data_IF_487817881689
#
_entry.id   IF_487817881689
#
_cell.length_a   1.000
_cell.length_b   1.000
_cell.length_c   1.000
_cell.angle_alpha   90.00
_cell.angle_beta   90.00
_cell.angle_gamma   90.00
#
_symmetry.space_group_name_H-M   'P 1'
#
loop_
_entity.id
_entity.type
_entity.pdbx_description
1 polymer ?
#
# COMPACT_ATOMS: atom_id res chain seq x y z
N UNK A 1 -3.39 15.05 -7.91
CA UNK A 1 -4.02 14.36 -7.00
C UNK A 1 -3.19 13.19 -7.42
N UNK A 2 -3.61 12.33 -6.54
CA UNK A 2 -2.88 11.07 -6.56
C UNK A 2 -4.53 10.12 -6.90
N UNK A 3 -4.46 9.35 -7.96
CA UNK A 3 -5.36 8.46 -8.10
C UNK A 3 -5.96 7.41 -7.18
N UNK A 4 -6.64 7.52 -6.40
CA UNK A 4 -6.99 6.47 -5.13
C UNK A 4 -8.01 5.51 -5.32
N UNK A 5 -9.19 5.87 -6.75
CA UNK A 5 -10.48 4.96 -6.57
C UNK A 5 -11.16 5.65 -5.47
N UNK A 6 -12.04 4.40 -5.08
CA UNK A 6 -12.85 4.92 -4.04
C UNK A 6 -12.13 5.12 -2.45
N UNK A 7 -10.90 4.44 -2.67
CA UNK A 7 -10.18 4.14 -0.85
C UNK A 7 -9.28 5.50 -0.80
N UNK A 8 -9.24 5.78 0.49
CA UNK A 8 -8.71 7.15 1.21
C UNK A 8 -7.25 6.84 1.17
N UNK A 9 -6.40 7.67 1.82
CA UNK A 9 -5.48 7.26 2.17
C UNK A 9 -5.34 6.59 3.75
N UNK A 10 -5.98 6.83 4.48
CA UNK A 10 -6.36 5.67 5.74
C UNK A 10 -6.46 4.27 5.67
N UNK A 11 -7.08 4.30 4.06
CA UNK A 11 -7.34 2.87 3.60
C UNK A 11 -5.90 2.32 3.15
N UNK A 12 -5.29 3.32 2.50
CA UNK A 12 -3.89 2.91 2.20
C UNK A 12 -2.76 2.45 3.40
N UNK A 13 -3.04 3.72 4.57
CA UNK A 13 -1.82 3.29 5.60
C UNK A 13 -2.05 1.96 5.93
N UNK A 14 -3.78 1.74 6.72
CA UNK A 14 -4.04 0.40 7.29
C UNK A 14 -3.53 -0.90 6.53
N UNK A 15 -3.82 -0.84 5.23
CA UNK A 15 -3.34 -1.82 4.24
C UNK A 15 -1.92 -1.98 4.67
N UNK A 16 -0.80 -0.78 4.27
CA UNK A 16 0.16 -1.36 4.78
C UNK A 16 0.95 -2.23 5.64
N UNK A 17 -0.16 -0.93 6.77
CA UNK A 17 -0.10 -2.34 8.42
C UNK A 17 -0.31 -3.48 8.58
N UNK A 18 -1.50 -3.96 7.68
CA UNK A 18 -1.89 -5.37 7.28
C UNK A 18 -0.80 -6.03 6.90
N UNK A 19 -0.17 -5.53 5.73
CA UNK A 19 0.61 -6.36 4.53
C UNK A 19 2.16 -6.44 5.40
N UNK A 20 2.48 -5.92 6.35
CA UNK A 20 3.64 -5.79 7.42
C UNK A 20 3.22 -6.49 8.18
N UNK A 21 1.89 -6.79 8.60
CA UNK A 21 1.76 -7.68 9.36
C UNK A 21 2.40 -9.08 8.94
N UNK A 22 1.44 -9.12 7.50
CA UNK A 22 1.71 -10.66 7.22
C UNK A 22 3.43 -10.98 6.95
N UNK A 23 4.21 -10.18 6.63
CA UNK A 23 5.20 -10.50 6.66
C UNK A 23 5.91 -10.52 8.04
N UNK A 24 5.99 -9.72 8.93
CA UNK A 24 6.43 -9.93 10.33
C UNK A 24 5.88 -11.08 11.50
N UNK A 25 4.41 -11.25 11.25
CA UNK A 25 3.81 -12.14 12.25
C UNK A 25 3.62 -13.32 11.65
N UNK A 26 3.21 -13.16 10.46
CA UNK A 26 2.39 -14.59 9.88
C UNK A 26 3.87 -15.26 8.46
N UNK A 27 4.11 -14.26 8.60
CA UNK A 27 6.23 -15.12 7.98
C UNK A 27 5.61 -15.25 6.21
N UNK A 28 4.59 -14.09 5.83
CA UNK A 28 4.21 -14.50 4.67
C UNK A 28 5.03 -14.12 3.43
N UNK A 29 5.39 -14.66 2.63
CA UNK A 29 6.12 -14.46 1.16
C UNK A 29 5.60 -13.38 0.39
N UNK A 30 6.18 -12.77 -0.55
CA UNK A 30 5.58 -11.42 -1.56
C UNK A 30 4.30 -12.47 -2.09
N UNK A 31 4.94 -13.75 -2.74
CA UNK A 31 3.84 -14.23 -3.70
C UNK A 31 2.72 -14.24 -2.96
N UNK A 32 3.00 -14.66 -1.59
CA UNK A 32 1.33 -15.49 -0.80
C UNK A 32 0.78 -13.61 -0.66
N UNK A 33 1.44 -12.83 -0.59
CA UNK A 33 0.92 -11.16 -0.27
C UNK A 33 -0.09 -10.98 -1.69
N UNK A 34 1.00 -11.18 -2.74
CA UNK A 34 0.33 -10.78 -4.22
C UNK A 34 -0.99 -11.94 -4.34
N UNK A 35 -0.79 -12.98 -4.01
CA UNK A 35 -2.35 -13.87 -4.29
C UNK A 35 -3.17 -13.39 -3.23
N UNK A 36 -3.24 -12.60 -2.22
CA UNK A 36 -4.55 -12.41 -1.25
C UNK A 36 -4.97 -11.12 -2.34
N UNK A 37 -4.12 -10.73 -2.72
CA UNK A 37 -4.29 -8.93 -3.71
C UNK A 37 -5.25 -9.56 -5.02
N UNK A 38 -5.12 -10.87 -5.31
CA UNK A 38 -5.82 -11.60 -6.67
C UNK A 38 -7.17 -11.80 -6.04
N UNK A 39 -7.35 -12.24 -4.60
CA UNK A 39 -8.79 -12.29 -3.63
C UNK A 39 -9.46 -11.36 -3.88
N UNK A 40 -9.20 -10.42 -3.67
CA UNK A 40 -9.92 -9.32 -3.11
C UNK A 40 -10.96 -8.61 -4.56
N UNK A 41 -11.91 -8.03 -4.12
CA UNK A 41 -12.62 -6.51 -5.34
C UNK A 41 -12.12 -5.88 -5.33
N UNK A 42 -11.95 -4.80 -5.94
CA UNK A 42 -12.05 -3.37 -6.33
C UNK A 42 -13.12 -2.92 -7.19
N UNK A 43 -13.33 -1.55 -6.54
CA UNK A 43 -14.28 -0.79 -7.15
C UNK A 43 -13.55 -0.10 -8.99
N UNK A 44 -12.32 -0.34 -8.81
CA UNK A 44 -11.31 0.37 -9.73
C UNK A 44 -10.29 -0.41 -9.35
N UNK A 45 -9.69 -0.25 -10.94
CA UNK A 45 -8.20 -0.79 -11.39
C UNK A 45 -7.49 -0.26 -10.72
N UNK A 46 -7.02 1.39 -10.13
CA UNK A 46 -5.93 1.33 -9.88
C UNK A 46 -6.04 1.13 -8.31
N UNK A 47 -7.46 0.92 -7.82
CA UNK A 47 -6.83 0.22 -6.22
C UNK A 47 -5.99 -0.71 -6.40
N UNK A 48 -6.28 -1.67 -6.61
CA UNK A 48 -5.26 -3.50 -7.07
C UNK A 48 -3.95 -2.46 -7.25
N UNK A 49 -3.59 -1.77 -8.17
CA UNK A 49 -2.56 -1.46 -8.40
C UNK A 49 -1.54 -0.77 -7.52
N UNK A 50 -2.62 0.08 -6.57
CA UNK A 50 -1.94 1.01 -5.45
C UNK A 50 -1.44 0.13 -4.27
N UNK A 51 -2.84 -1.18 -4.26
CA UNK A 51 -1.63 -1.99 -3.51
C UNK A 51 -0.87 -2.89 -3.75
N UNK A 52 -0.64 -2.99 -4.84
CA UNK A 52 0.22 -4.11 -4.96
C UNK A 52 1.87 -3.68 -4.88
N UNK A 53 1.37 -2.08 -5.19
CA UNK A 53 3.47 -1.21 -4.67
C UNK A 53 3.34 -1.09 -3.60
N UNK A 54 2.51 -1.21 -2.43
CA UNK A 54 2.53 -1.52 -1.32
C UNK A 54 3.06 -2.74 -0.69
N UNK A 55 2.76 -3.58 -1.41
CA UNK A 55 3.44 -4.86 -1.39
C UNK A 55 4.68 -4.69 -1.42
N UNK A 56 4.99 -4.27 -2.90
CA UNK A 56 6.50 -4.18 -3.67
C UNK A 56 7.02 -3.30 -2.18
N UNK A 57 6.73 -2.35 -1.70
CA UNK A 57 7.47 -1.69 -1.15
C UNK A 57 7.49 -2.68 0.91
N UNK A 58 7.04 -3.34 1.17
CA UNK A 58 6.80 -3.65 2.18
C UNK A 58 7.34 -5.03 2.10
N UNK A 59 7.28 -5.86 1.25
CA UNK A 59 7.89 -7.07 1.92
C UNK A 59 9.46 -6.87 0.85
N UNK A 60 9.84 -5.84 0.12
CA UNK A 60 10.82 -5.55 -0.08
C UNK A 60 12.33 -5.12 0.62
N UNK A 61 13.30 -4.76 0.62
CA UNK A 61 14.36 -4.03 1.50
C UNK A 61 13.48 -2.50 2.15
N UNK A 62 12.87 -2.02 1.87
CA UNK A 62 12.38 -0.78 2.64
C UNK A 62 11.51 -1.59 3.85
N UNK A 63 10.70 -2.41 3.34
CA UNK A 63 10.11 -2.76 4.65
C UNK A 63 10.67 -3.89 5.92
N UNK A 64 11.71 -4.17 5.35
CA UNK A 64 12.85 -5.02 6.40
C UNK A 64 13.30 -4.46 7.96
N UNK A 65 12.99 -2.80 7.71
CA UNK A 65 13.32 -1.86 8.90
C UNK A 65 12.38 -1.75 9.13
N UNK A 66 10.77 -1.70 8.80
CA UNK A 66 9.76 -0.95 9.51
C UNK A 66 8.87 -2.03 10.24
N UNK A 67 8.36 -1.19 11.50
CA UNK A 67 7.70 -1.57 12.33
C UNK A 67 6.29 -1.69 11.16
N UNK A 68 4.80 -2.21 12.05
CA UNK A 68 4.10 -2.80 11.33
C UNK A 68 3.30 -1.15 11.54
N UNK A 69 3.84 0.03 12.69
CA UNK A 69 2.82 0.95 12.66
C UNK A 69 3.55 1.87 11.73
N UNK A 70 4.98 1.59 11.58
CA UNK A 70 5.60 2.53 10.82
C UNK A 70 5.64 2.30 9.33
N UNK A 71 5.21 1.24 9.01
CA UNK A 71 5.20 0.98 7.60
C UNK A 71 3.38 2.00 7.39
N UNK A 72 2.44 1.70 8.04
CA UNK A 72 1.01 2.31 8.14
C UNK A 72 0.99 4.50 8.19
N UNK A 73 2.20 4.00 8.84
CA UNK A 73 2.53 5.94 8.80
C UNK A 73 2.91 6.34 7.57
N UNK A 74 3.84 5.66 6.92
CA UNK A 74 5.11 5.88 6.03
C UNK A 74 3.74 5.67 4.53
N UNK A 75 2.80 5.16 4.42
CA UNK A 75 2.26 5.18 3.28
C UNK A 75 1.14 6.16 3.18
N UNK A 76 0.37 6.52 4.37
CA UNK A 76 -0.53 6.86 4.65
C UNK A 76 -0.07 8.52 4.31
N UNK A 77 1.21 9.18 5.15
CA UNK A 77 1.25 10.53 4.85
C UNK A 77 2.36 10.33 3.42
N UNK A 78 3.07 9.71 2.36
CA UNK A 78 2.96 9.68 1.71
C UNK A 78 1.86 9.77 0.66
N UNK A 79 0.97 8.78 0.76
CA UNK A 79 -0.66 9.35 -0.05
C UNK A 79 -1.12 11.13 0.73
N UNK A 80 -1.35 11.14 1.09
CA UNK A 80 -1.28 12.74 2.21
C UNK A 80 -0.89 13.71 0.94
N UNK A 81 0.27 13.91 0.90
CA UNK A 81 1.44 14.10 0.25
C UNK A 81 0.61 14.24 -1.29
N UNK A 82 0.81 12.77 -1.71
CA UNK A 82 0.51 12.93 -3.30
C UNK A 82 -0.68 13.22 -3.45
N UNK A 83 -1.99 13.03 -2.78
CA UNK A 83 -3.32 13.83 -2.71
C UNK A 83 -2.61 15.19 -2.96
N UNK A 84 -2.41 16.07 -2.22
CA UNK A 84 -2.42 17.53 -2.11
C UNK A 84 -1.52 18.67 -2.83
N UNK A 85 -0.45 17.45 -3.42
CA UNK A 85 0.26 17.93 -4.74
C UNK A 85 -0.23 18.38 -6.18
N UNK A 86 -0.17 19.39 -6.55
CA UNK A 86 -0.41 20.07 -7.63
C UNK A 86 -0.72 18.62 -8.64
N UNK A 87 -1.78 18.45 -10.12
CA UNK A 87 -1.26 17.11 -10.75
C UNK A 87 -0.50 17.88 -11.61
N UNK A 88 1.01 17.32 -11.76
CA UNK A 88 1.69 17.48 -12.97
C UNK A 88 1.51 16.61 -13.89
N UNK A 89 1.41 17.31 -14.62
CA UNK A 89 0.56 16.75 -16.07
C UNK A 89 1.45 15.89 -16.60
N UNK A 90 1.76 14.68 -16.21
CA UNK A 90 2.63 13.83 -17.22
C UNK A 90 1.60 13.73 -18.10
N UNK A 91 1.29 13.29 -17.70
CA UNK A 91 0.20 12.80 -18.66
C UNK A 91 -0.45 13.70 -19.61
#
# INVERSE_FOLDING_TARGET
PYPLGTMSCDDIGNFASEAMRWRKEELATYEEAMARLEERTYAAAVEKKNLSIVVDYVFGNFGRNWTIETAGNVFRSDCEKGRDDPVVEEN
#
